data_IF_087981397018
#
_entry.id   IF_087981397018
#
_cell.length_a   1.000
_cell.length_b   1.000
_cell.length_c   1.000
_cell.angle_alpha   90.00
_cell.angle_beta   90.00
_cell.angle_gamma   90.00
#
_symmetry.space_group_name_H-M   'P 1'
#
loop_
_entity.id
_entity.type
_entity.pdbx_description
1 polymer ?
#
# COMPACT_ATOMS: atom_id res chain seq x y z
N UNK A 1 11.50 -5.23 -10.34
CA UNK A 1 10.30 -5.60 -10.65
C UNK A 1 9.28 -4.97 -9.73
N UNK A 2 8.20 -4.92 -9.70
CA UNK A 2 7.14 -3.73 -9.47
C UNK A 2 6.73 -4.47 -7.89
N UNK A 3 6.15 -3.62 -7.42
CA UNK A 3 5.75 -4.26 -6.50
C UNK A 3 4.23 -5.01 -6.61
N UNK A 4 4.01 -6.38 -5.86
CA UNK A 4 2.62 -6.80 -6.41
C UNK A 4 1.49 -6.14 -5.18
N UNK A 5 0.77 -5.88 -4.92
CA UNK A 5 -0.21 -5.27 -4.23
C UNK A 5 -2.04 -5.66 -4.35
N UNK A 6 -2.82 -6.34 -3.95
CA UNK A 6 -4.16 -6.84 -4.03
C UNK A 6 -5.04 -6.34 -2.87
N UNK A 7 -6.27 -5.89 -3.17
CA UNK A 7 -7.50 -5.50 -2.54
C UNK A 7 -7.97 -6.79 -1.60
N UNK A 8 -7.84 -7.18 -0.46
CA UNK A 8 -8.38 -8.64 0.20
C UNK A 8 -9.98 -8.06 1.03
N UNK A 9 -9.71 -7.40 1.46
CA UNK A 9 -11.16 -6.33 2.01
C UNK A 9 -11.36 -5.36 2.13
N UNK A 10 -12.60 -4.90 1.77
CA UNK A 10 -13.32 -3.61 2.20
C UNK A 10 -14.18 -3.84 2.85
N UNK A 11 -14.19 -2.53 3.53
CA UNK A 11 -15.16 -2.11 4.87
C UNK A 11 -15.40 -0.72 5.43
N UNK A 12 -16.36 -0.26 5.65
CA UNK A 12 -16.95 0.95 6.15
C UNK A 12 -16.59 1.30 7.84
N UNK A 13 -16.18 2.60 8.20
CA UNK A 13 -15.99 3.29 8.90
C UNK A 13 -16.58 4.23 9.02
N UNK A 14 -17.55 4.59 9.82
CA UNK A 14 -18.44 5.78 10.17
C UNK A 14 -18.58 6.14 8.00
N UNK A 15 -18.04 7.46 8.14
CA UNK A 15 -18.11 8.03 6.90
C UNK A 15 -17.28 7.61 5.79
N UNK A 16 -16.05 6.96 6.43
CA UNK A 16 -15.25 6.44 5.46
C UNK A 16 -14.98 5.50 5.12
N UNK A 17 -14.37 5.07 3.85
CA UNK A 17 -14.15 3.66 3.23
C UNK A 17 -12.71 3.01 4.22
N UNK A 18 -12.52 2.11 4.55
CA UNK A 18 -11.84 0.94 4.80
C UNK A 18 -11.16 0.44 4.00
N UNK A 19 -10.10 0.49 3.29
CA UNK A 19 -9.47 -0.79 1.99
C UNK A 19 -8.08 -1.73 2.70
N UNK A 20 -8.08 -3.14 2.76
CA UNK A 20 -7.23 -3.73 2.96
C UNK A 20 -6.44 -4.43 2.05
N UNK A 21 -5.31 -4.94 2.31
CA UNK A 21 -4.98 -5.74 1.14
C UNK A 21 -3.59 -6.73 1.56
N UNK A 22 -2.79 -7.23 0.54
CA UNK A 22 -1.59 -8.12 0.97
C UNK A 22 -0.74 -6.91 -0.18
N UNK A 23 0.73 -6.92 0.31
CA UNK A 23 1.46 -6.47 -0.84
C UNK A 23 2.91 -7.47 -0.46
N UNK A 24 3.75 -7.37 -1.97
CA UNK A 24 4.75 -8.55 -1.56
C UNK A 24 5.56 -7.47 -2.80
N UNK A 25 6.54 -7.86 -2.17
CA UNK A 25 8.23 -7.05 -2.60
C UNK A 25 8.98 -8.01 -3.01
N UNK A 26 9.47 -8.13 -4.30
CA UNK A 26 10.37 -9.36 -4.65
C UNK A 26 12.21 -8.91 -4.54
N UNK A 27 13.29 -9.73 -4.17
CA UNK A 27 14.53 -8.99 -4.31
C UNK A 27 14.89 -8.34 -5.21
N UNK A 28 15.34 -7.11 -5.29
CA UNK A 28 15.65 -5.74 -5.83
C UNK A 28 14.73 -4.96 -6.75
N UNK A 29 13.73 -5.08 -5.48
CA UNK A 29 12.25 -4.14 -5.72
C UNK A 29 12.93 -2.93 -5.15
N UNK A 30 12.83 -1.93 -5.80
CA UNK A 30 13.05 -0.36 -5.22
C UNK A 30 11.56 0.83 -4.66
N UNK A 31 11.05 -0.24 -5.55
CA UNK A 31 9.35 0.82 -5.28
C UNK A 31 8.23 0.63 -5.93
N UNK A 32 7.11 0.95 -5.61
CA UNK A 32 5.34 0.52 -6.54
C UNK A 32 4.71 0.98 -6.44
N UNK A 33 3.61 1.40 -7.35
CA UNK A 33 2.49 1.92 -6.26
C UNK A 33 1.53 1.06 -6.57
N UNK A 34 0.31 1.36 -5.14
CA UNK A 34 -0.45 0.10 -4.61
C UNK A 34 -1.63 1.13 -4.99
N UNK A 35 -2.63 0.35 -6.22
CA UNK A 35 -4.01 1.12 -6.44
C UNK A 35 -4.90 0.52 -5.16
N UNK A 36 -5.15 1.66 -4.54
CA UNK A 36 -6.07 1.10 -2.93
C UNK A 36 -7.39 1.09 -3.23
N UNK A 37 -7.86 1.79 -4.32
CA UNK A 37 -9.15 1.40 -4.89
C UNK A 37 -10.18 2.74 -3.76
N UNK A 38 -9.34 3.31 -3.38
CA UNK A 38 -10.23 4.78 -2.89
C UNK A 38 -10.00 5.77 -3.42
N UNK A 39 -10.96 6.81 -3.86
CA UNK A 39 -10.77 7.96 -4.34
C UNK A 39 -9.99 9.08 -4.04
N UNK A 40 -9.18 9.20 -3.11
CA UNK A 40 -8.95 9.81 -1.66
C UNK A 40 -8.54 8.82 -0.71
N UNK A 41 -7.04 9.02 -0.44
CA UNK A 41 -6.53 8.53 0.78
C UNK A 41 -6.32 9.11 1.48
N UNK A 42 -6.43 9.43 3.02
CA UNK A 42 -6.41 10.26 4.18
C UNK A 42 -5.09 9.95 4.98
N UNK A 43 -5.59 8.44 4.95
CA UNK A 43 -4.49 7.42 5.95
C UNK A 43 -3.66 6.11 5.29
N UNK A 44 -3.00 5.80 5.35
CA UNK A 44 -2.48 4.66 4.82
C UNK A 44 -1.01 4.08 5.42
N UNK A 45 -1.51 2.55 6.03
CA UNK A 45 -0.08 2.22 7.05
C UNK A 45 0.48 0.40 6.43
N UNK A 46 1.37 0.51 6.51
CA UNK A 46 1.95 -1.03 5.56
C UNK A 46 2.52 -1.98 6.62
N UNK A 47 3.10 -2.88 6.74
CA UNK A 47 3.72 -3.55 7.17
C UNK A 47 5.65 -4.02 7.39
N UNK A 48 5.23 -3.54 5.86
CA UNK A 48 6.36 -3.52 5.69
C UNK A 48 7.86 -2.50 5.73
N UNK A 49 9.01 -2.48 5.45
CA UNK A 49 9.74 -1.47 6.14
C UNK A 49 9.84 -0.45 4.47
N UNK A 50 9.51 0.75 4.64
CA UNK A 50 9.25 1.60 3.93
C UNK A 50 10.29 2.90 4.15
N UNK A 51 11.05 3.67 3.32
CA UNK A 51 11.39 4.81 3.59
C UNK A 51 10.73 6.00 3.10
N UNK A 52 9.17 5.84 1.84
CA UNK A 52 9.13 6.87 1.46
C UNK A 52 7.77 6.47 0.86
N UNK A 53 6.37 7.53 1.09
CA UNK A 53 4.79 6.92 1.04
C UNK A 53 4.64 7.86 0.61
N UNK A 54 4.02 8.45 -0.45
CA UNK A 54 3.34 9.26 -1.55
C UNK A 54 1.79 9.11 -2.10
N UNK A 55 0.93 9.54 -1.52
CA UNK A 55 -0.70 9.59 -1.62
C UNK A 55 -0.18 10.38 -2.93
N UNK A 56 -1.16 9.90 -3.92
CA UNK A 56 -1.42 10.46 -4.86
C UNK A 56 -3.10 9.99 -5.28
N UNK A 57 -4.24 11.30 -5.33
CA UNK A 57 -5.43 10.72 -6.19
C UNK A 57 -5.75 8.41 -6.01
N UNK A 58 -5.92 8.11 -4.85
CA UNK A 58 -6.27 6.62 -4.71
C UNK A 58 -5.42 5.78 -4.75
N UNK A 59 -4.40 6.43 -5.40
CA UNK A 59 -2.88 5.67 -5.45
C UNK A 59 -1.90 5.92 -4.10
N UNK A 60 -1.23 4.66 -3.75
CA UNK A 60 -0.25 4.97 -2.63
C UNK A 60 0.95 4.68 -3.45
N UNK A 61 2.42 5.49 -3.53
CA UNK A 61 4.00 4.81 -3.95
C UNK A 61 4.27 4.96 -2.89
N UNK A 62 5.13 3.78 -2.87
CA UNK A 62 6.11 2.52 -1.92
C UNK A 62 7.37 3.11 -2.27
N UNK A 63 8.78 3.13 -1.67
CA UNK A 63 9.64 3.10 -1.72
C UNK A 63 10.44 2.10 -0.58
N UNK A 64 10.76 1.14 -0.82
CA UNK A 64 11.02 0.42 -0.07
C UNK A 64 12.49 0.62 0.53
N UNK A 65 12.88 0.49 1.99
CA UNK A 65 13.82 0.68 2.71
C UNK A 65 14.57 -0.27 2.42
N UNK A 66 14.72 -1.70 2.41
CA UNK A 66 15.44 -2.83 2.11
C UNK A 66 15.61 -3.37 0.43
N UNK A 67 15.62 -2.86 -0.55
CA UNK A 67 15.68 -3.10 -1.99
C UNK A 67 16.90 -4.48 -2.14
N UNK A 68 17.66 -5.05 -0.93
CA UNK A 68 18.10 -6.64 -0.87
C UNK A 68 17.40 -7.59 -0.54
N UNK A 69 16.01 -7.67 0.09
CA UNK A 69 15.48 -8.23 0.62
C UNK A 69 14.08 -8.42 0.34
N UNK A 70 13.49 -9.71 -0.10
CA UNK A 70 11.75 -9.79 -0.32
C UNK A 70 11.29 -9.68 1.05
N UNK A 71 10.11 -9.04 0.59
CA UNK A 71 9.38 -8.52 1.91
C UNK A 71 7.63 -8.97 1.06
N UNK A 72 6.90 -9.61 2.34
CA UNK A 72 5.60 -9.77 2.82
C UNK A 72 4.80 -8.84 3.65
N UNK A 73 3.54 -8.52 3.62
CA UNK A 73 2.98 -8.37 4.59
C UNK A 73 1.24 -7.53 3.99
N UNK A 74 1.00 -7.00 4.96
CA UNK A 74 -0.24 -6.36 4.35
C UNK A 74 -0.32 -4.58 4.32
N UNK A 75 -1.47 -3.89 4.08
CA UNK A 75 -1.43 -2.67 4.27
C UNK A 75 -3.21 -2.25 4.44
N UNK A 76 -3.40 -1.35 4.84
CA UNK A 76 -4.58 -0.76 5.15
C UNK A 76 -4.53 1.01 4.50
N UNK A 77 -5.62 1.32 3.88
CA UNK A 77 -5.82 2.31 3.64
C UNK A 77 -7.65 2.85 4.20
N UNK A 78 -7.45 4.37 4.09
CA UNK A 78 -8.93 5.06 4.81
C UNK A 78 -8.89 5.94 3.94
N UNK A 79 -9.93 6.29 3.44
CA UNK A 79 -10.40 7.76 2.78
C UNK A 79 -11.82 7.53 2.06
N UNK A 80 -12.30 8.22 1.01
CA UNK A 80 -13.58 7.86 0.03
C UNK A 80 -13.38 7.31 -1.06
#
# INVERSE_FOLDING_TARGET
MAFAAAITKKDVMGSHRVHMGTISQGNSDTGGAIATGLRIVENFQSTIHCTTLSVSAGEVTITTADPGGAQAGYWMAVGY
#
